data_IF_971946612947
#
_entry.id   IF_971946612947
#
_cell.length_a   1.000
_cell.length_b   1.000
_cell.length_c   1.000
_cell.angle_alpha   90.00
_cell.angle_beta   90.00
_cell.angle_gamma   90.00
#
_symmetry.space_group_name_H-M   'P 1'
#
loop_
_entity.id
_entity.type
_entity.pdbx_description
1 polymer ?
#
# COMPACT_ATOMS: atom_id res chain seq x y z
N UNK A 1 2.89 -18.52 4.99
CA UNK A 1 3.67 -17.09 4.86
C UNK A 1 2.40 -16.42 3.68
N UNK A 2 1.19 -15.42 4.02
CA UNK A 2 0.61 -15.18 3.12
C UNK A 2 1.30 -14.27 2.41
N UNK A 3 2.03 -14.43 1.03
CA UNK A 3 2.16 -12.80 0.23
C UNK A 3 1.03 -12.80 -0.06
N UNK A 4 0.30 -11.07 0.65
CA UNK A 4 -0.19 -10.11 0.23
C UNK A 4 0.69 -8.94 -0.84
N UNK A 5 0.31 -9.63 -1.93
CA UNK A 5 0.58 -9.00 -3.68
C UNK A 5 -0.19 -7.55 -3.50
N UNK A 6 0.46 -6.18 -2.97
CA UNK A 6 -0.62 -5.08 -3.14
C UNK A 6 -0.05 -4.11 -4.57
N UNK A 7 -0.85 -3.91 -5.46
CA UNK A 7 0.07 -3.33 -6.50
C UNK A 7 0.04 -1.85 -5.99
N UNK A 8 0.85 -1.37 -5.48
CA UNK A 8 1.43 -0.03 -4.96
C UNK A 8 0.83 1.21 -5.96
N UNK A 9 1.43 0.93 -7.18
CA UNK A 9 0.97 1.60 -8.05
C UNK A 9 0.51 1.10 -9.81
N UNK A 10 -0.95 0.70 -8.93
CA UNK A 10 -1.78 0.23 -10.07
C UNK A 10 -1.87 1.27 -11.78
N UNK A 11 -2.21 2.74 -10.84
CA UNK A 11 -2.58 3.73 -12.09
C UNK A 11 -1.29 4.25 -12.70
N UNK A 12 0.21 4.15 -12.00
CA UNK A 12 0.85 4.09 -12.85
C UNK A 12 1.06 3.01 -13.86
N UNK A 13 1.10 1.94 -13.83
CA UNK A 13 1.32 0.95 -14.35
C UNK A 13 0.52 0.78 -15.66
N UNK A 14 -1.28 1.32 -15.48
CA UNK A 14 -1.83 1.42 -16.77
C UNK A 14 -1.57 1.89 -17.38
N UNK A 15 -1.19 3.49 -16.93
CA UNK A 15 -0.38 4.65 -17.52
C UNK A 15 0.48 4.64 -18.60
N UNK A 16 1.26 3.56 -17.98
CA UNK A 16 2.37 3.27 -18.85
C UNK A 16 2.45 2.37 -19.87
N UNK A 17 1.07 1.47 -19.11
CA UNK A 17 0.99 0.62 -20.05
C UNK A 17 0.56 0.99 -21.66
N UNK A 18 -0.88 2.15 -21.09
CA UNK A 18 -1.58 2.69 -22.18
C UNK A 18 -0.65 3.36 -23.06
N UNK A 19 0.84 4.51 -22.54
CA UNK A 19 1.44 4.69 -23.53
C UNK A 19 2.67 4.08 -23.96
N UNK A 20 2.85 2.81 -23.61
CA UNK A 20 3.65 1.64 -24.34
C UNK A 20 2.66 1.08 -25.55
N UNK A 21 1.41 0.84 -25.54
CA UNK A 21 0.52 0.79 -26.36
C UNK A 21 0.61 1.67 -27.50
N UNK A 22 0.71 2.94 -27.09
CA UNK A 22 0.65 3.84 -28.17
C UNK A 22 1.77 4.23 -28.82
N UNK A 23 2.76 4.25 -27.42
CA UNK A 23 4.24 4.26 -28.75
C UNK A 23 4.23 3.05 -29.75
N UNK A 24 4.02 2.00 -29.29
CA UNK A 24 3.76 0.83 -30.19
C UNK A 24 3.26 0.85 -31.49
N UNK A 25 2.11 1.28 -31.18
CA UNK A 25 0.65 1.88 -32.47
C UNK A 25 1.56 2.59 -33.12
N UNK A 26 2.02 3.84 -32.77
CA UNK A 26 2.33 5.03 -33.80
C UNK A 26 3.62 4.00 -34.53
N UNK A 27 4.31 3.41 -33.71
CA UNK A 27 5.67 2.80 -34.88
C UNK A 27 5.35 2.14 -35.72
N UNK A 28 4.13 1.30 -35.81
CA UNK A 28 3.41 0.30 -36.66
C UNK A 28 2.86 1.37 -38.04
N UNK A 29 2.43 2.47 -37.58
CA UNK A 29 1.99 4.39 -38.49
C UNK A 29 3.31 3.94 -39.40
N UNK A 30 4.16 4.40 -38.38
CA UNK A 30 5.70 4.84 -39.27
C UNK A 30 6.37 3.80 -39.78
N UNK A 31 6.02 2.75 -39.56
CA UNK A 31 6.17 1.35 -40.11
C UNK A 31 5.73 1.03 -41.48
N UNK A 32 4.12 1.72 -41.39
CA UNK A 32 4.00 0.69 -42.53
C UNK A 32 4.14 2.30 -43.38
N UNK A 33 4.11 3.40 -42.82
CA UNK A 33 4.74 4.37 -43.87
C UNK A 33 6.19 4.09 -44.42
N UNK A 34 6.69 3.92 -43.61
CA UNK A 34 8.53 3.55 -43.85
C UNK A 34 8.35 2.28 -45.11
N UNK A 35 7.38 1.16 -45.19
CA UNK A 35 7.59 0.17 -45.90
C UNK A 35 6.87 0.52 -47.50
N UNK A 36 6.05 1.98 -47.67
CA UNK A 36 5.06 2.29 -48.64
C UNK A 36 6.26 3.45 -49.44
N UNK A 37 7.15 3.81 -48.90
CA UNK A 37 8.22 4.69 -49.24
C UNK A 37 9.29 4.22 -49.65
N UNK A 38 10.00 3.30 -49.23
CA UNK A 38 11.05 2.86 -48.89
C UNK A 38 11.42 1.15 -50.25
N UNK A 39 9.70 0.56 -50.78
CA UNK A 39 9.48 0.28 -51.48
C UNK A 39 10.39 0.09 -52.83
N UNK A 40 10.93 1.57 -53.20
CA UNK A 40 11.77 1.29 -54.43
C UNK A 40 13.29 2.00 -54.04
N UNK A 41 13.57 1.65 -52.59
CA UNK A 41 14.86 1.69 -52.24
C UNK A 41 15.50 0.35 -51.78
N UNK A 42 14.68 -0.77 -51.60
CA UNK A 42 15.21 -1.94 -50.84
C UNK A 42 15.94 -2.73 -51.30
N UNK A 43 16.28 -2.28 -53.42
CA UNK A 43 16.69 -3.13 -53.59
C UNK A 43 19.09 -2.51 -52.91
N UNK A 44 19.62 -1.57 -52.71
CA UNK A 44 20.13 -0.95 -52.09
C UNK A 44 20.69 -0.91 -50.82
N UNK A 45 19.77 -0.95 -49.84
CA UNK A 45 20.19 -0.51 -48.19
C UNK A 45 19.29 -2.36 -47.77
N UNK A 46 20.61 -3.22 -47.05
CA UNK A 46 20.06 -4.37 -46.50
C UNK A 46 20.52 -3.88 -45.07
N UNK A 47 19.31 -2.97 -44.58
CA UNK A 47 18.99 -3.01 -42.83
C UNK A 47 17.83 -3.98 -42.64
N UNK A 48 18.68 -5.07 -42.23
CA UNK A 48 17.18 -6.14 -41.40
C UNK A 48 17.17 -6.16 -40.11
N UNK A 49 16.85 -4.83 -39.87
CA UNK A 49 16.04 -4.99 -38.74
C UNK A 49 14.65 -4.99 -38.62
N UNK A 50 14.49 -6.46 -37.57
CA UNK A 50 12.92 -6.88 -37.94
C UNK A 50 12.06 -5.55 -36.66
N UNK A 51 10.81 -5.90 -37.27
CA UNK A 51 9.78 -4.59 -36.99
C UNK A 51 9.44 -4.97 -35.51
N UNK A 52 9.67 -6.11 -34.61
CA UNK A 52 9.60 -5.82 -33.49
C UNK A 52 10.59 -5.30 -32.47
N UNK A 53 12.27 -5.21 -32.59
CA UNK A 53 12.61 -4.27 -32.33
C UNK A 53 12.33 -3.22 -32.17
N UNK A 54 11.41 -1.91 -33.44
CA UNK A 54 11.36 -0.99 -33.44
C UNK A 54 10.16 -1.17 -32.10
N UNK A 55 8.90 -1.73 -32.25
CA UNK A 55 7.95 -1.95 -31.47
C UNK A 55 8.25 -1.82 -30.07
N UNK A 56 9.03 -2.71 -29.58
CA UNK A 56 9.98 -2.48 -28.06
C UNK A 56 10.78 -1.23 -27.96
N UNK A 57 11.33 -0.64 -28.60
CA UNK A 57 11.94 0.68 -28.18
C UNK A 57 11.02 1.84 -28.41
N UNK A 58 10.34 2.17 -29.42
CA UNK A 58 8.69 3.15 -29.15
C UNK A 58 8.35 3.01 -27.72
N UNK A 59 8.01 1.51 -27.46
CA UNK A 59 6.93 1.25 -26.02
C UNK A 59 7.62 1.87 -24.80
N UNK A 60 9.04 1.20 -25.02
CA UNK A 60 10.09 1.26 -23.89
C UNK A 60 10.04 3.15 -23.84
N UNK A 61 9.99 4.03 -24.85
CA UNK A 61 10.65 5.52 -24.89
C UNK A 61 8.98 6.12 -24.58
N UNK A 62 7.86 5.56 -24.93
CA UNK A 62 6.77 5.88 -24.35
C UNK A 62 6.22 5.99 -23.37
N UNK A 63 6.57 4.89 -22.23
CA UNK A 63 6.49 4.16 -21.08
C UNK A 63 7.33 4.88 -20.34
N UNK A 64 8.92 5.22 -20.49
CA UNK A 64 10.06 5.90 -20.15
C UNK A 64 9.25 7.29 -18.91
N UNK A 65 9.07 7.67 -18.00
CA UNK A 65 9.47 9.10 -17.69
C UNK A 65 10.35 9.41 -16.60
N UNK A 66 10.99 10.07 -17.60
CA UNK A 66 12.46 10.35 -17.30
C UNK A 66 12.78 11.18 -16.03
N UNK A 67 13.80 11.10 -15.24
CA UNK A 67 13.75 12.33 -14.65
C UNK A 67 14.34 13.91 -14.68
N UNK A 68 14.13 14.92 -14.19
CA UNK A 68 14.78 15.88 -15.15
C UNK A 68 16.16 15.76 -15.45
N UNK A 69 16.63 15.33 -14.81
CA UNK A 69 18.58 15.22 -15.37
C UNK A 69 18.98 14.20 -16.35
N UNK A 70 18.32 13.38 -15.79
CA UNK A 70 18.86 12.31 -17.15
C UNK A 70 17.98 12.02 -18.54
N UNK A 71 17.08 12.60 -18.35
CA UNK A 71 16.14 12.45 -19.97
C UNK A 71 17.02 11.69 -21.46
N UNK A 72 17.37 13.26 -21.29
CA UNK A 72 18.59 12.68 -22.71
C UNK A 72 19.17 11.56 -22.55
N UNK A 73 20.21 11.13 -21.74
CA UNK A 73 20.62 9.55 -21.60
C UNK A 73 20.09 8.24 -21.72
N UNK A 74 18.26 8.56 -20.93
CA UNK A 74 17.76 7.24 -21.14
C UNK A 74 17.53 7.39 -22.50
N UNK A 75 16.82 8.23 -23.32
CA UNK A 75 16.59 8.19 -24.40
C UNK A 75 17.07 8.18 -25.30
N UNK A 76 18.61 8.17 -24.94
CA UNK A 76 19.60 7.74 -26.39
C UNK A 76 20.01 6.15 -25.94
N UNK A 77 19.85 5.69 -24.22
CA UNK A 77 20.37 4.47 -24.60
C UNK A 77 19.18 3.19 -24.59
N UNK A 78 17.97 3.66 -24.38
CA UNK A 78 17.12 2.86 -25.16
C UNK A 78 16.81 2.90 -26.42
N UNK A 79 17.44 3.82 -27.01
CA UNK A 79 17.80 3.60 -28.83
C UNK A 79 18.91 2.88 -28.86
N UNK A 80 19.94 2.88 -28.48
CA UNK A 80 21.06 2.10 -28.45
C UNK A 80 21.50 0.96 -27.96
N UNK A 81 21.19 0.53 -27.01
CA UNK A 81 21.82 -0.35 -26.06
C UNK A 81 20.72 -1.72 -27.08
N UNK A 82 19.46 -1.67 -27.17
CA UNK A 82 18.70 -2.83 -27.65
C UNK A 82 18.98 -2.68 -29.01
N UNK A 83 19.98 -2.38 -28.98
CA UNK A 83 20.85 -2.84 -30.70
C UNK A 83 21.50 -3.58 -30.34
N UNK A 84 22.24 -3.88 -29.08
CA UNK A 84 23.88 -4.22 -29.18
C UNK A 84 23.48 -5.95 -29.67
N UNK A 85 22.31 -6.86 -29.60
CA UNK A 85 21.91 -8.29 -29.17
C UNK A 85 21.80 -8.65 -30.90
N UNK A 86 21.32 -7.86 -31.94
CA UNK A 86 21.62 -7.80 -33.13
C UNK A 86 23.04 -7.86 -33.82
N UNK A 87 24.05 -7.61 -33.00
CA UNK A 87 25.46 -7.04 -33.77
C UNK A 87 25.99 -9.23 -33.18
N UNK A 88 25.02 -9.87 -32.33
CA UNK A 88 26.33 -11.49 -32.32
C UNK A 88 25.86 -12.54 -33.71
N UNK A 89 24.57 -11.87 -34.17
CA UNK A 89 24.02 -12.85 -35.22
C UNK A 89 23.55 -14.26 -34.64
N UNK A 90 22.89 -14.27 -33.29
CA UNK A 90 22.13 -14.82 -32.54
C UNK A 90 20.99 -15.43 -33.47
N UNK A 91 20.51 -16.67 -33.15
CA UNK A 91 19.14 -16.93 -33.82
C UNK A 91 17.84 -16.37 -33.16
N UNK A 92 17.14 -15.65 -34.12
CA UNK A 92 15.66 -15.79 -33.58
C UNK A 92 14.93 -16.32 -32.89
N UNK A 93 14.46 -16.30 -31.98
CA UNK A 93 14.23 -15.26 -31.07
C UNK A 93 14.88 -14.60 -30.13
N UNK A 94 16.28 -15.00 -29.92
CA UNK A 94 17.06 -14.69 -28.96
C UNK A 94 17.57 -12.84 -28.78
N UNK A 95 17.59 -12.29 -29.98
CA UNK A 95 18.29 -11.21 -30.20
C UNK A 95 17.05 -10.33 -29.39
N UNK A 96 15.47 -10.25 -29.84
CA UNK A 96 14.68 -9.85 -29.35
C UNK A 96 14.40 -10.28 -28.06
N UNK A 97 14.76 -11.19 -27.68
CA UNK A 97 14.36 -11.21 -26.20
C UNK A 97 15.24 -10.52 -25.18
N UNK A 98 16.16 -10.12 -25.32
CA UNK A 98 17.46 -10.05 -25.12
C UNK A 98 17.03 -8.15 -25.28
N UNK A 99 17.20 -7.79 -26.22
CA UNK A 99 16.19 -6.07 -26.38
C UNK A 99 15.48 -5.90 -25.73
N UNK A 100 14.50 -6.81 -25.32
CA UNK A 100 13.04 -6.82 -24.71
C UNK A 100 13.43 -6.40 -23.46
N UNK A 101 14.21 -7.52 -22.79
CA UNK A 101 14.98 -7.47 -21.31
C UNK A 101 15.79 -6.32 -20.98
N UNK A 102 17.07 -5.46 -22.03
CA UNK A 102 17.64 -4.40 -21.80
C UNK A 102 16.59 -3.08 -21.86
N UNK A 103 15.81 -3.20 -22.86
CA UNK A 103 14.70 -2.06 -22.46
C UNK A 103 14.02 -2.36 -21.35
N UNK A 104 13.50 -3.46 -20.87
CA UNK A 104 12.60 -3.25 -19.32
C UNK A 104 13.40 -2.69 -18.74
N UNK A 105 14.95 -3.59 -18.29
CA UNK A 105 16.22 -2.85 -17.19
C UNK A 105 16.44 -1.85 -17.68
N UNK A 106 16.27 -0.96 -18.51
CA UNK A 106 16.17 0.55 -18.54
C UNK A 106 15.29 1.22 -18.21
N UNK A 107 14.02 0.52 -18.22
CA UNK A 107 12.89 1.57 -18.30
C UNK A 107 12.98 1.76 -16.45
N UNK A 108 13.10 0.29 -15.87
CA UNK A 108 12.72 0.04 -14.55
C UNK A 108 14.34 1.06 -13.88
N UNK A 109 15.25 0.31 -13.97
CA UNK A 109 16.21 0.66 -13.47
C UNK A 109 16.83 2.93 -13.26
N UNK A 110 16.35 3.02 -14.30
CA UNK A 110 16.43 4.49 -15.08
C UNK A 110 15.10 5.24 -14.92
N UNK A 111 13.91 4.90 -15.11
CA UNK A 111 12.73 5.20 -15.58
C UNK A 111 12.02 5.87 -14.04
N UNK A 112 12.17 5.36 -12.76
CA UNK A 112 11.85 5.46 -11.70
C UNK A 112 12.92 6.64 -10.72
N UNK A 113 13.48 7.02 -11.14
CA UNK A 113 14.57 7.52 -10.54
C UNK A 113 14.85 7.10 -9.49
N UNK A 114 16.37 6.78 -8.88
CA UNK A 114 17.10 6.24 -7.46
C UNK A 114 16.38 6.55 -6.21
N UNK A 115 15.14 6.95 -6.18
CA UNK A 115 15.00 6.76 -4.98
C UNK A 115 14.26 5.89 -4.64
N UNK A 116 13.94 5.13 -5.00
CA UNK A 116 13.22 3.24 -5.18
C UNK A 116 14.37 2.39 -5.16
N UNK A 117 16.08 2.83 -5.05
CA UNK A 117 17.28 1.69 -4.74
C UNK A 117 17.27 1.48 -3.45
N UNK A 118 16.59 0.98 -2.53
CA UNK A 118 16.41 0.29 -1.56
C UNK A 118 17.27 -1.34 -2.22
N UNK A 119 17.57 -2.06 -1.40
CA UNK A 119 17.95 -3.63 -1.31
C UNK A 119 16.98 -4.66 -2.21
N UNK A 120 16.27 -4.11 -2.11
CA UNK A 120 15.08 -4.87 -3.54
C UNK A 120 14.66 -4.42 -4.85
N UNK A 121 15.22 -3.13 -5.16
CA UNK A 121 15.31 -2.78 -6.57
C UNK A 121 16.24 -3.38 -7.95
N UNK A 122 16.77 -4.24 -7.38
CA UNK A 122 18.34 -5.13 -7.91
C UNK A 122 17.20 -6.34 -8.48
N UNK A 123 15.95 -7.10 -7.68
CA UNK A 123 16.03 -8.30 -7.80
C UNK A 123 14.49 -8.04 -8.54
N UNK A 124 13.61 -7.20 -8.08
CA UNK A 124 12.59 -6.26 -9.53
C UNK A 124 12.98 -5.81 -10.36
N UNK A 125 13.71 -5.10 -10.87
CA UNK A 125 14.47 -4.90 -12.14
C UNK A 125 14.65 -6.24 -12.56
N UNK A 126 15.72 -7.01 -12.03
CA UNK A 126 15.86 -8.36 -12.30
C UNK A 126 14.89 -9.17 -13.22
N UNK A 127 13.74 -9.18 -12.20
CA UNK A 127 12.44 -9.60 -12.72
C UNK A 127 11.77 -9.34 -13.67
N UNK A 128 11.44 -7.98 -14.00
CA UNK A 128 10.90 -7.27 -15.01
C UNK A 128 11.80 -7.46 -16.35
N UNK A 129 12.98 -7.92 -16.34
CA UNK A 129 14.27 -7.63 -17.52
C UNK A 129 13.68 -9.16 -18.10
N UNK A 130 13.43 -10.33 -17.14
CA UNK A 130 13.75 -11.50 -17.87
C UNK A 130 12.35 -11.82 -17.77
N UNK A 131 10.93 -11.27 -17.36
CA UNK A 131 10.01 -11.46 -17.82
C UNK A 131 9.47 -10.53 -19.16
N UNK A 132 10.23 -9.48 -19.60
CA UNK A 132 9.65 -8.62 -20.55
C UNK A 132 10.41 -9.27 -21.47
N UNK A 133 11.44 -9.97 -21.26
CA UNK A 133 12.76 -10.88 -22.32
C UNK A 133 11.64 -11.71 -22.97
N UNK A 134 11.01 -12.28 -22.04
CA UNK A 134 10.30 -14.18 -22.05
C UNK A 134 8.96 -13.62 -23.31
N UNK A 135 8.38 -12.19 -22.94
CA UNK A 135 7.41 -12.45 -23.18
C UNK A 135 6.91 -11.02 -24.87
N UNK A 136 8.43 -10.65 -24.55
CA UNK A 136 8.72 -9.85 -26.37
C UNK A 136 8.59 -11.05 -27.63
N UNK A 137 9.43 -12.06 -27.50
CA UNK A 137 9.12 -13.34 -28.24
C UNK A 137 7.54 -13.79 -28.64
N UNK A 138 7.06 -14.18 -27.77
CA UNK A 138 5.20 -14.42 -27.68
C UNK A 138 4.52 -13.37 -28.07
N UNK A 139 4.72 -11.74 -27.98
CA UNK A 139 4.46 -11.07 -28.35
C UNK A 139 4.41 -11.07 -29.94
N UNK A 140 5.75 -11.58 -30.32
CA UNK A 140 6.00 -11.57 -31.79
C UNK A 140 5.08 -12.79 -32.44
N UNK A 141 5.03 -13.88 -31.49
CA UNK A 141 4.52 -15.08 -32.20
C UNK A 141 2.68 -15.12 -31.97
N UNK A 142 2.68 -13.56 -31.66
CA UNK A 142 0.81 -13.56 -31.32
C UNK A 142 0.67 -12.71 -32.55
N UNK A 143 1.68 -12.03 -32.34
CA UNK A 143 1.57 -11.04 -34.14
C UNK A 143 1.78 -11.77 -35.34
N UNK A 144 2.46 -12.91 -35.48
CA UNK A 144 2.34 -13.17 -36.71
C UNK A 144 1.42 -14.68 -36.89
N UNK A 145 0.72 -15.19 -35.53
CA UNK A 145 -0.32 -15.70 -35.68
C UNK A 145 -2.00 -14.56 -36.20
N UNK A 146 -2.19 -13.39 -36.05
CA UNK A 146 -2.58 -12.62 -35.91
C UNK A 146 -2.63 -12.04 -37.68
N UNK A 147 -1.60 -11.47 -37.85
CA UNK A 147 -1.09 -11.60 -39.52
C UNK A 147 -1.62 -12.44 -40.35
N UNK A 148 -1.33 -13.62 -40.16
CA UNK A 148 -1.96 -14.75 -40.61
C UNK A 148 -3.11 -15.64 -40.64
N UNK A 149 -3.70 -14.98 -39.53
CA UNK A 149 -5.17 -15.31 -39.71
C UNK A 149 -6.19 -14.59 -40.11
N UNK A 150 -5.87 -13.44 -39.56
CA UNK A 150 -6.98 -12.56 -39.65
C UNK A 150 -7.04 -10.87 -40.52
N UNK A 151 -5.09 -10.31 -40.69
CA UNK A 151 -5.36 -9.27 -41.30
C UNK A 151 -4.73 -8.93 -42.45
N UNK A 152 -3.97 -10.00 -43.03
CA UNK A 152 -3.79 -9.68 -44.11
C UNK A 152 -2.36 -9.41 -44.83
N UNK A 153 -1.40 -9.73 -43.83
CA UNK A 153 0.09 -9.20 -44.10
C UNK A 153 0.50 -8.04 -44.68
N UNK A 154 -0.53 -6.91 -44.80
CA UNK A 154 0.42 -5.66 -45.29
C UNK A 154 -0.54 -4.32 -44.61
N UNK A 155 -1.05 -4.36 -44.82
CA UNK A 155 -2.29 -3.79 -44.23
C UNK A 155 -1.75 -2.57 -43.14
N UNK A 156 -2.00 -1.25 -43.54
CA UNK A 156 -1.77 -0.39 -42.08
C UNK A 156 -2.27 -0.75 -40.68
N UNK A 157 -3.57 -1.12 -40.84
CA UNK A 157 -4.24 -1.87 -39.47
C UNK A 157 -3.62 -3.03 -38.90
N UNK A 158 -3.01 -3.50 -39.64
CA UNK A 158 -1.87 -5.15 -39.65
C UNK A 158 -1.02 -4.40 -38.63
N UNK A 159 -0.11 -3.75 -39.06
CA UNK A 159 1.22 -3.08 -38.70
C UNK A 159 0.87 -2.24 -37.08
N UNK A 160 -0.18 -1.64 -37.49
CA UNK A 160 -0.63 -0.76 -35.90
C UNK A 160 -0.96 -2.26 -34.62
N UNK A 161 -2.08 -2.70 -35.34
CA UNK A 161 -2.11 -3.81 -34.35
C UNK A 161 -1.64 -4.94 -33.94
N UNK A 162 -0.40 -5.08 -34.47
CA UNK A 162 0.51 -6.48 -34.65
C UNK A 162 1.76 -5.49 -33.60
N UNK A 163 2.52 -4.26 -33.86
CA UNK A 163 3.13 -3.56 -32.90
C UNK A 163 2.85 -3.04 -31.89
N UNK A 164 1.12 -2.84 -31.67
CA UNK A 164 0.62 -3.02 -30.46
C UNK A 164 1.20 -3.73 -29.57
N UNK A 165 0.29 -5.30 -30.43
CA UNK A 165 0.25 -6.27 -29.53
C UNK A 165 1.73 -6.82 -29.11
N UNK A 166 2.53 -6.35 -29.50
CA UNK A 166 4.24 -6.49 -29.26
C UNK A 166 4.46 -5.58 -28.38
N UNK A 167 4.14 -4.75 -28.12
CA UNK A 167 4.03 -3.71 -27.21
C UNK A 167 3.39 -3.79 -25.43
N UNK A 168 2.29 -4.46 -25.96
CA UNK A 168 1.49 -5.26 -24.69
C UNK A 168 2.29 -5.97 -24.20
N UNK A 169 2.48 -6.89 -24.67
CA UNK A 169 3.07 -8.05 -23.79
C UNK A 169 4.83 -7.97 -23.48
N UNK A 170 5.34 -6.76 -23.74
CA UNK A 170 6.41 -6.48 -23.42
C UNK A 170 5.78 -5.73 -22.07
N UNK A 171 5.15 -4.16 -21.94
CA UNK A 171 4.73 -4.10 -21.16
C UNK A 171 3.96 -4.71 -19.71
N UNK A 172 3.74 -5.73 -20.20
CA UNK A 172 2.67 -6.69 -19.09
C UNK A 172 4.04 -7.40 -18.61
N UNK A 173 5.71 -7.11 -18.98
CA UNK A 173 6.49 -7.71 -18.59
C UNK A 173 7.22 -6.93 -18.15
N UNK A 174 7.29 -5.63 -17.74
CA UNK A 174 7.62 -4.70 -16.60
C UNK A 174 6.50 -4.96 -15.45
N UNK A 175 5.54 -5.68 -15.33
CA UNK A 175 4.90 -5.72 -14.10
C UNK A 175 5.73 -5.69 -12.87
N UNK A 176 6.35 -6.50 -12.60
CA UNK A 176 7.28 -7.05 -11.64
C UNK A 176 8.51 -5.71 -11.09
N UNK A 177 8.48 -4.47 -12.11
CA UNK A 177 9.26 -3.31 -11.26
C UNK A 177 8.11 -2.98 -10.70
N UNK A 178 6.65 -3.06 -10.61
CA UNK A 178 5.87 -2.35 -9.96
C UNK A 178 5.00 -3.16 -8.95
N UNK A 179 5.81 -4.52 -9.15
CA UNK A 179 5.08 -5.04 -8.20
C UNK A 179 5.88 -5.03 -6.77
N UNK A 180 5.80 -4.02 -5.41
CA UNK A 180 6.41 -4.30 -4.41
C UNK A 180 5.51 -5.61 -3.74
N UNK A 181 6.41 -6.56 -3.86
CA UNK A 181 6.07 -7.65 -3.20
C UNK A 181 6.56 -7.27 -1.55
N UNK A 182 5.82 -6.80 -0.70
CA UNK A 182 5.72 -6.48 0.52
C UNK A 182 5.82 -8.10 0.97
N UNK A 183 7.20 -8.37 1.33
CA UNK A 183 7.34 -9.63 2.50
C UNK A 183 6.61 -9.52 3.44
N UNK A 184 6.19 -8.64 3.94
CA UNK A 184 5.64 -8.49 5.71
C UNK A 184 4.22 -7.52 4.89
N UNK A 185 3.19 -8.37 5.47
CA UNK A 185 2.00 -7.03 5.24
C UNK A 185 1.14 -6.13 5.90
N UNK A 186 2.03 -6.53 7.27
CA UNK A 186 1.95 -6.11 8.54
C UNK A 186 2.97 -4.82 8.74
N UNK A 187 3.90 -4.36 7.83
CA UNK A 187 4.85 -3.45 7.14
C UNK A 187 4.08 -2.67 6.47
N UNK A 188 3.57 -2.88 5.88
CA UNK A 188 2.72 -2.47 4.50
C UNK A 188 1.74 -1.49 4.66
N UNK A 189 1.09 -2.58 5.59
CA UNK A 189 -0.44 -2.00 6.30
C UNK A 189 0.06 -0.81 7.42
N UNK A 190 1.19 -0.71 8.32
CA UNK A 190 1.27 0.03 8.86
C UNK A 190 2.14 1.29 8.19
N UNK A 191 3.01 0.95 7.01
CA UNK A 191 3.07 2.46 6.33
C UNK A 191 1.76 3.06 5.41
N UNK A 192 0.93 2.45 5.67
CA UNK A 192 -0.40 3.31 4.91
C UNK A 192 -1.20 4.24 5.85
N UNK A 193 -0.90 3.45 6.51
CA UNK A 193 -1.18 3.82 8.10
C UNK A 193 -1.11 5.48 8.43
N UNK A 194 0.13 5.31 8.30
CA UNK A 194 1.08 6.48 8.39
C UNK A 194 0.74 7.50 7.95
N UNK A 195 0.71 7.62 6.80
CA UNK A 195 -0.28 8.70 5.79
C UNK A 195 -1.64 9.65 5.68
N UNK A 196 -2.41 8.23 6.69
CA UNK A 196 -3.90 8.54 6.68
C UNK A 196 -4.37 9.28 8.21
N UNK A 197 -3.30 9.36 9.01
CA UNK A 197 -3.23 9.47 10.35
C UNK A 197 -2.70 10.93 10.63
N UNK A 198 -3.31 11.67 11.40
CA UNK A 198 -2.81 12.84 11.83
C UNK A 198 -2.40 13.19 13.34
N UNK A 199 -1.88 13.70 13.68
CA UNK A 199 -1.30 14.28 14.93
C UNK A 199 -0.46 13.39 15.70
N UNK A 200 -0.91 13.19 17.52
CA UNK A 200 -0.45 11.89 18.49
C UNK A 200 -0.51 10.71 17.73
N UNK A 201 -1.82 10.15 17.20
CA UNK A 201 -2.21 8.76 16.61
C UNK A 201 -0.93 8.49 15.50
N UNK A 202 -0.40 9.47 14.69
CA UNK A 202 0.81 9.17 13.87
C UNK A 202 1.74 8.93 13.83
N UNK A 203 2.29 9.59 15.14
CA UNK A 203 3.53 9.29 15.69
C UNK A 203 3.47 8.12 16.19
N UNK A 204 2.71 7.78 17.30
CA UNK A 204 2.85 6.63 17.58
C UNK A 204 2.74 5.03 16.94
N UNK A 205 1.81 5.58 15.60
CA UNK A 205 1.71 4.44 14.50
C UNK A 205 3.30 4.46 13.95
N UNK A 206 4.04 5.59 13.64
CA UNK A 206 5.02 5.93 13.39
C UNK A 206 6.23 4.84 14.26
N UNK A 207 6.44 5.25 15.13
CA UNK A 207 6.94 4.53 16.23
C UNK A 207 6.41 2.97 16.23
N UNK A 208 5.17 2.46 16.35
CA UNK A 208 5.05 0.76 16.20
C UNK A 208 5.87 0.32 15.11
N UNK A 209 5.85 0.97 14.12
CA UNK A 209 6.00 0.58 12.64
C UNK A 209 7.74 0.03 13.24
N UNK A 210 8.47 1.45 13.56
CA UNK A 210 9.92 1.37 13.71
C UNK A 210 10.12 0.01 14.68
N UNK A 211 9.47 0.37 15.81
CA UNK A 211 9.70 -0.88 17.15
C UNK A 211 9.61 -2.33 16.52
N UNK A 212 8.25 -2.62 15.38
CA UNK A 212 7.94 -3.34 15.39
C UNK A 212 9.33 -3.70 14.31
N UNK A 213 9.92 -3.25 12.84
CA UNK A 213 11.24 -3.44 12.18
C UNK A 213 12.28 -3.74 12.64
N UNK A 214 12.64 -2.79 13.69
CA UNK A 214 13.60 -3.36 14.57
C UNK A 214 13.97 -4.87 15.61
N UNK A 215 12.83 -4.96 15.96
CA UNK A 215 12.12 -6.17 16.35
C UNK A 215 12.33 -7.08 16.18
N UNK A 216 11.67 -7.33 14.77
CA UNK A 216 12.08 -8.27 13.32
C UNK A 216 13.20 -8.21 12.54
N UNK A 217 13.93 -7.47 12.79
CA UNK A 217 15.57 -7.71 12.64
C UNK A 217 16.15 -8.01 13.53
N UNK A 218 16.09 -8.01 14.84
CA UNK A 218 16.56 -8.99 15.83
C UNK A 218 16.46 -10.08 15.74
N UNK A 219 15.13 -10.19 15.12
CA UNK A 219 14.63 -11.78 15.75
C UNK A 219 15.02 -12.72 14.59
N UNK A 220 15.22 -12.52 12.67
CA UNK A 220 15.92 -12.48 11.45
C UNK A 220 17.53 -13.21 12.27
N UNK A 221 18.26 -12.34 12.74
CA UNK A 221 19.02 -12.44 13.06
C UNK A 221 19.50 -14.05 13.71
N UNK A 222 18.46 -14.19 14.69
CA UNK A 222 18.45 -15.58 15.58
C UNK A 222 18.61 -16.98 14.63
N UNK A 223 19.38 -17.79 14.85
CA UNK A 223 19.46 -19.11 13.89
C UNK A 223 17.73 -19.68 14.01
N UNK A 224 17.47 -20.70 12.84
CA UNK A 224 16.24 -21.00 12.39
C UNK A 224 16.09 -21.55 13.12
N UNK A 225 14.75 -21.66 14.64
CA UNK A 225 14.49 -22.26 15.43
C UNK A 225 12.88 -22.00 15.55
N UNK A 226 11.93 -23.54 15.69
CA UNK A 226 10.28 -23.24 15.93
C UNK A 226 9.89 -21.56 16.81
N UNK A 227 10.73 -21.64 17.74
CA UNK A 227 10.57 -20.53 18.72
C UNK A 227 10.94 -19.57 18.13
N UNK A 228 11.84 -19.20 17.07
CA UNK A 228 12.19 -18.11 16.10
C UNK A 228 10.50 -17.83 15.70
N UNK A 229 9.97 -18.61 15.17
CA UNK A 229 9.43 -18.22 14.43
C UNK A 229 7.39 -18.01 15.28
N UNK A 230 7.53 -18.81 16.43
CA UNK A 230 6.35 -18.12 17.20
C UNK A 230 6.62 -16.67 17.77
N UNK A 231 7.69 -16.24 17.99
CA UNK A 231 8.10 -15.25 18.18
C UNK A 231 7.84 -13.81 17.23
N UNK A 232 7.92 -14.94 15.92
CA UNK A 232 7.39 -13.52 14.92
C UNK A 232 6.00 -13.35 14.95
N UNK A 233 5.49 -14.18 14.65
CA UNK A 233 4.01 -14.51 14.55
C UNK A 233 3.08 -13.70 16.34
N UNK A 234 3.73 -13.77 17.37
CA UNK A 234 3.29 -12.84 18.27
C UNK A 234 3.81 -11.44 18.04
N UNK A 235 5.04 -10.60 17.28
CA UNK A 235 5.10 -9.86 17.28
C UNK A 235 4.48 -8.85 15.89
N UNK A 236 4.32 -9.81 15.12
CA UNK A 236 3.40 -9.46 13.70
C UNK A 236 1.73 -9.27 14.29
N UNK A 237 1.51 -10.30 15.46
CA UNK A 237 0.02 -10.35 16.27
C UNK A 237 0.29 -9.26 16.95
N UNK A 238 1.09 -8.51 17.78
CA UNK A 238 1.28 -7.01 18.71
C UNK A 238 0.86 -5.99 17.91
N UNK A 239 1.71 -5.59 16.70
CA UNK A 239 1.79 -4.87 15.63
C UNK A 239 0.30 -4.60 14.85
N UNK A 240 0.16 -5.83 14.63
CA UNK A 240 -1.27 -5.75 13.65
C UNK A 240 -2.71 -5.69 14.83
N UNK A 241 -2.26 -5.74 16.04
CA UNK A 241 -3.27 -4.95 16.92
C UNK A 241 -3.59 -3.57 17.45
N UNK A 242 -1.77 -2.66 17.24
CA UNK A 242 -1.76 -1.62 17.27
C UNK A 242 -1.90 -1.65 16.10
N UNK A 243 -1.87 -1.22 14.86
CA UNK A 243 -2.42 -0.75 14.15
C UNK A 243 -4.05 -0.95 13.39
N UNK A 244 -4.43 -1.72 14.06
CA UNK A 244 -6.48 -1.92 14.16
C UNK A 244 -6.90 -1.01 14.86
N UNK A 245 -5.88 -0.64 16.33
CA UNK A 245 -6.47 0.45 17.34
C UNK A 245 -6.66 2.07 16.32
N UNK A 246 -5.23 1.93 16.22
CA UNK A 246 -4.90 3.19 14.89
C UNK A 246 -6.07 3.59 14.32
N UNK A 247 -6.17 2.61 13.66
CA UNK A 247 -7.66 2.42 12.26
C UNK A 247 -8.74 2.59 13.13
N UNK A 248 -8.77 2.10 14.02
CA UNK A 248 -10.46 2.48 14.72
C UNK A 248 -10.77 4.40 15.25
N UNK A 249 -9.49 4.33 15.87
CA UNK A 249 -9.02 5.84 16.11
C UNK A 249 -9.36 6.45 15.34
N UNK A 250 -8.54 6.85 14.13
CA UNK A 250 -8.94 6.91 12.49
C UNK A 250 -10.40 7.43 11.93
N UNK A 251 -11.00 6.18 12.16
CA UNK A 251 -12.43 6.23 11.84
C UNK A 251 -13.34 7.42 12.67
N UNK A 252 -13.10 6.94 13.92
CA UNK A 252 -13.52 7.66 15.05
C UNK A 252 -13.35 8.83 14.94
N UNK A 253 -12.04 10.06 14.62
CA UNK A 253 -11.78 10.83 14.50
C UNK A 253 -12.46 11.47 13.16
N UNK A 254 -12.64 11.04 11.93
CA UNK A 254 -13.21 11.12 11.20
C UNK A 254 -14.76 11.39 11.40
N UNK A 255 -15.21 10.64 11.50
CA UNK A 255 -16.85 10.45 12.26
C UNK A 255 -17.23 11.73 13.15
N UNK A 256 -16.22 11.75 14.23
CA UNK A 256 -16.66 13.23 15.19
C UNK A 256 -16.02 14.96 14.07
N UNK A 257 -15.13 14.48 13.42
CA UNK A 257 -15.06 15.77 12.64
C UNK A 257 -16.00 16.33 11.52
N UNK A 258 -17.17 14.73 10.98
CA UNK A 258 -17.61 15.36 10.21
C UNK A 258 -19.45 16.03 10.88
N UNK A 259 -19.11 15.53 11.86
CA UNK A 259 -20.26 15.88 13.40
C UNK A 259 -19.61 17.25 14.09
N UNK A 260 -18.67 17.69 14.35
CA UNK A 260 -18.43 18.78 14.97
C UNK A 260 -18.64 20.49 14.34
N UNK A 261 -19.07 20.41 12.91
CA UNK A 261 -18.97 21.70 11.94
C UNK A 261 -21.04 21.94 11.91
N UNK A 262 -21.68 21.35 12.75
CA UNK A 262 -22.88 22.48 13.24
C UNK A 262 -22.81 22.35 14.83
N UNK A 263 -22.97 23.46 15.53
CA UNK A 263 -23.01 23.86 16.86
C UNK A 263 -24.18 23.44 17.25
N UNK A 264 -24.58 21.94 17.64
CA UNK A 264 -25.66 21.34 18.21
C UNK A 264 -26.16 21.80 19.41
N UNK A 265 -25.16 22.00 20.46
CA UNK A 265 -25.28 22.61 21.37
C UNK A 265 -26.10 23.99 21.62
N UNK A 266 -25.14 25.03 20.31
CA UNK A 266 -26.15 26.08 20.33
C UNK A 266 -27.30 26.18 19.76
N UNK A 267 -27.70 24.79 19.08
CA UNK A 267 -29.33 24.62 18.19
C UNK A 267 -30.35 24.01 19.39
N UNK A 268 -29.59 23.23 20.30
CA UNK A 268 -30.19 23.09 21.57
C UNK A 268 -30.85 24.05 22.40
N UNK A 269 -29.99 25.15 22.72
CA UNK A 269 -29.91 26.02 23.45
C UNK A 269 -31.27 27.14 22.63
N UNK A 270 -30.94 27.40 21.41
CA UNK A 270 -31.84 28.05 20.75
C UNK A 270 -33.85 27.84 20.81
N UNK A 271 -33.16 26.34 20.29
CA UNK A 271 -34.44 25.41 20.23
C UNK A 271 -35.43 25.49 21.78
N UNK A 272 -35.08 25.48 23.20
CA UNK A 272 -34.96 25.87 24.29
C UNK A 272 -35.69 27.30 24.39
N UNK A 273 -34.86 28.12 23.80
CA UNK A 273 -35.02 29.66 23.92
C UNK A 273 -36.65 29.71 23.05
N UNK A 274 -36.59 29.28 21.93
CA UNK A 274 -38.15 29.33 21.14
C UNK A 274 -38.82 28.98 22.33
N UNK A 275 -38.51 27.38 22.53
CA UNK A 275 -40.05 26.89 23.84
C UNK A 275 -40.17 27.77 24.41
N UNK A 276 -39.60 28.85 25.07
CA UNK A 276 -40.08 29.23 25.92
C UNK A 276 -40.84 30.95 25.86
N UNK A 277 -40.39 30.57 24.68
CA UNK A 277 -40.80 32.63 23.91
C UNK A 277 -42.33 31.87 23.66
N UNK A 278 -42.85 30.61 23.44
CA UNK A 278 -43.76 30.15 22.60
C UNK A 278 -45.24 30.53 23.48
N UNK A 279 -46.13 30.40 23.14
CA UNK A 279 -47.40 30.40 23.91
C UNK A 279 -48.41 29.43 23.32
N UNK A 280 -48.15 28.90 22.76
CA UNK A 280 -48.95 27.61 22.13
C UNK A 280 -48.11 26.37 23.09
N UNK A 281 -48.83 26.23 23.39
CA UNK A 281 -48.80 24.39 24.44
C UNK A 281 -48.34 23.20 23.36
N UNK A 282 -48.78 23.53 22.37
CA UNK A 282 -48.65 21.98 21.15
C UNK A 282 -47.24 22.56 20.64
N UNK A 283 -46.80 23.52 20.31
CA UNK A 283 -45.56 24.08 19.41
C UNK A 283 -44.24 23.73 20.38
N UNK A 284 -44.75 24.49 21.49
CA UNK A 284 -43.86 24.34 23.03
C UNK A 284 -42.98 22.86 23.40
N UNK A 285 -44.26 22.02 23.23
CA UNK A 285 -43.93 20.68 23.14
C UNK A 285 -43.37 20.30 22.45
N UNK A 286 -43.60 20.58 20.77
CA UNK A 286 -43.04 20.01 20.35
C UNK A 286 -41.75 20.47 19.87
N UNK A 287 -40.66 21.69 20.51
CA UNK A 287 -39.75 22.29 20.24
C UNK A 287 -38.89 21.79 21.96
N UNK A 288 -39.54 21.16 22.53
CA UNK A 288 -39.08 20.79 23.74
C UNK A 288 -38.44 19.11 23.75
N UNK A 289 -39.66 18.51 22.86
CA UNK A 289 -38.61 17.09 22.36
C UNK A 289 -38.11 17.35 21.19
N UNK A 290 -37.76 18.14 20.35
CA UNK A 290 -36.75 18.17 19.54
C UNK A 290 -35.48 18.37 20.37
N UNK A 291 -35.41 19.72 20.81
CA UNK A 291 -34.48 19.77 22.20
C UNK A 291 -33.95 18.54 22.98
N UNK A 292 -34.87 17.77 23.66
CA UNK A 292 -34.53 16.57 24.37
C UNK A 292 -33.62 15.50 22.97
N UNK A 293 -34.06 15.18 21.90
CA UNK A 293 -33.69 14.61 21.22
C UNK A 293 -32.56 14.35 20.70
N UNK A 294 -32.09 16.23 20.31
CA UNK A 294 -30.67 17.11 20.33
C UNK A 294 -30.01 16.39 21.36
N UNK A 295 -30.20 16.77 22.65
CA UNK A 295 -29.34 16.32 23.99
C UNK A 295 -29.00 14.71 24.28
N UNK A 296 -29.69 13.69 23.54
CA UNK A 296 -29.37 12.80 23.51
C UNK A 296 -28.42 12.57 22.54
N UNK A 297 -28.00 13.16 21.31
CA UNK A 297 -27.33 13.21 20.11
C UNK A 297 -26.03 13.71 20.68
N UNK A 298 -26.05 14.70 21.83
CA UNK A 298 -24.52 15.21 22.19
C UNK A 298 -24.73 14.25 23.19
N UNK A 299 -25.14 13.91 24.52
CA UNK A 299 -24.44 12.38 24.71
C UNK A 299 -23.54 11.56 24.33
N UNK A 300 -24.48 11.29 23.06
CA UNK A 300 -23.63 10.15 22.44
C UNK A 300 -22.67 10.68 21.71
N UNK A 301 -22.27 11.75 21.02
CA UNK A 301 -21.05 12.44 20.74
C UNK A 301 -19.85 12.49 22.07
N UNK A 302 -20.71 12.79 22.79
CA UNK A 302 -19.29 12.51 24.18
C UNK A 302 -19.18 11.75 24.80
N UNK A 303 -20.27 9.93 24.47
CA UNK A 303 -19.68 8.81 24.54
C UNK A 303 -18.43 8.61 23.72
N UNK A 304 -18.68 8.77 22.50
CA UNK A 304 -17.59 8.90 21.27
C UNK A 304 -16.39 9.19 21.42
N UNK A 305 -16.00 10.41 21.64
CA UNK A 305 -15.33 11.39 22.00
C UNK A 305 -14.67 10.42 23.42
N UNK A 306 -14.91 10.32 24.21
CA UNK A 306 -14.47 9.23 25.35
C UNK A 306 -13.72 7.95 25.04
N UNK A 307 -14.90 7.60 24.38
CA UNK A 307 -14.05 6.65 23.26
C UNK A 307 -12.54 6.70 22.44
N UNK A 308 -12.92 7.69 22.10
CA UNK A 308 -11.70 8.12 21.00
C UNK A 308 -10.43 8.20 21.82
N UNK A 309 -10.21 8.72 23.00
CA UNK A 309 -9.53 8.74 24.56
C UNK A 309 -8.80 7.90 24.65
N UNK A 310 -9.84 6.58 24.80
CA UNK A 310 -9.38 5.61 25.37
C UNK A 310 -8.60 4.24 24.16
N UNK A 311 -9.18 4.70 23.04
CA UNK A 311 -8.20 3.88 22.17
C UNK A 311 -6.76 4.42 21.63
N UNK A 312 -7.20 5.76 21.77
CA UNK A 312 -5.78 6.46 21.76
C UNK A 312 -4.56 5.71 23.14
N UNK A 313 -5.26 5.58 24.83
CA UNK A 313 -4.61 5.05 25.25
C UNK A 313 -4.15 3.87 25.68
N UNK A 314 -5.19 3.36 24.77
CA UNK A 314 -4.83 1.84 24.23
C UNK A 314 -3.57 1.69 23.30
N UNK A 315 -3.67 2.76 22.56
CA UNK A 315 -2.76 2.35 21.56
C UNK A 315 -1.35 3.12 22.26
N UNK A 316 -1.02 4.13 23.01
CA UNK A 316 -0.07 4.20 23.99
C UNK A 316 0.63 2.84 24.56
N UNK A 317 -0.36 2.08 25.70
CA UNK A 317 -0.72 1.17 26.29
C UNK A 317 0.66 -0.20 25.03
N UNK A 318 0.00 -0.61 23.57
CA UNK A 318 0.57 -1.32 22.63
C UNK A 318 1.74 -1.14 22.33
N UNK A 319 1.84 0.35 22.20
CA UNK A 319 3.38 0.72 21.14
C UNK A 319 4.04 0.69 22.84
N UNK A 320 3.96 0.64 24.13
CA UNK A 320 4.63 0.76 25.09
C UNK A 320 4.61 -0.91 25.06
N UNK A 321 4.08 -1.79 24.93
CA UNK A 321 4.69 -3.16 25.25
C UNK A 321 5.39 -3.77 24.04
N UNK A 322 5.18 -3.18 22.80
CA UNK A 322 6.60 -3.00 21.16
C UNK A 322 7.86 -2.77 22.02
N UNK A 323 7.51 -1.72 22.62
CA UNK A 323 9.18 -0.96 23.25
C UNK A 323 9.60 -1.78 24.62
N UNK A 324 8.65 -2.26 25.08
CA UNK A 324 9.36 -3.54 26.70
C UNK A 324 9.55 -5.10 25.61
N UNK A 325 8.83 -5.24 24.79
CA UNK A 325 9.07 -6.52 23.37
C UNK A 325 10.99 -6.03 23.50
N UNK A 326 11.27 -4.97 22.60
CA UNK A 326 12.39 -4.23 21.66
C UNK A 326 13.12 -4.34 23.10
N UNK A 327 13.12 -3.81 24.32
CA UNK A 327 14.37 -3.97 25.86
C UNK A 327 14.61 -5.49 25.90
N UNK A 328 14.00 -6.57 25.66
CA UNK A 328 13.78 -8.05 26.28
C UNK A 328 14.69 -8.55 25.48
N UNK A 329 14.81 -8.36 23.75
CA UNK A 329 14.97 -8.18 22.75
C UNK A 329 16.77 -7.97 22.96
N UNK A 330 17.25 -7.00 23.15
CA UNK A 330 18.28 -6.01 23.47
C UNK A 330 18.88 -6.97 24.40
N UNK A 331 18.43 -7.23 26.00
CA UNK A 331 18.72 -8.00 26.69
C UNK A 331 19.41 -9.40 26.33
N UNK A 332 18.23 -10.16 25.40
CA UNK A 332 18.74 -11.42 24.98
C UNK A 332 19.64 -11.51 24.13
N UNK A 333 19.91 -11.19 23.31
CA UNK A 333 21.67 -10.91 22.28
C UNK A 333 22.17 -10.87 23.25
N UNK A 334 22.71 -10.52 24.63
CA UNK A 334 24.05 -10.17 25.58
C UNK A 334 24.34 -11.43 26.21
N UNK A 335 23.30 -12.47 26.06
CA UNK A 335 23.36 -13.83 26.35
C UNK A 335 24.14 -15.03 25.52
N UNK A 336 24.48 -16.07 25.84
CA UNK A 336 25.78 -17.23 25.02
C UNK A 336 24.68 -17.89 24.19
N UNK A 337 25.76 -17.64 22.71
CA UNK A 337 25.03 -18.46 21.63
C UNK A 337 24.60 -19.67 21.59
N UNK A 338 24.64 -20.15 22.85
CA UNK A 338 24.02 -22.15 22.24
C UNK A 338 22.40 -22.41 22.92
N UNK A 339 22.02 -21.24 23.19
CA UNK A 339 20.61 -21.01 24.20
C UNK A 339 19.33 -20.87 23.28
N UNK A 340 19.56 -20.17 22.54
CA UNK A 340 18.90 -19.22 21.39
C UNK A 340 17.31 -19.69 20.95
N UNK A 341 17.21 -20.32 20.65
CA UNK A 341 15.88 -21.27 20.25
C UNK A 341 15.00 -21.55 21.23
N UNK A 342 15.43 -21.98 22.56
CA UNK A 342 14.59 -22.34 23.74
C UNK A 342 13.92 -20.80 24.50
N UNK A 343 15.33 -19.96 24.56
CA UNK A 343 15.08 -18.77 25.09
C UNK A 343 14.08 -17.72 23.81
N UNK A 344 14.01 -17.63 22.58
CA UNK A 344 13.26 -17.31 21.89
C UNK A 344 11.62 -17.66 22.37
N UNK A 345 11.78 -18.75 22.61
CA UNK A 345 10.35 -19.53 22.84
C UNK A 345 10.13 -19.27 24.45
N UNK A 346 10.98 -18.90 25.25
CA UNK A 346 10.37 -18.13 26.56
C UNK A 346 10.23 -16.79 26.30
N UNK A 347 10.64 -16.12 25.72
CA UNK A 347 10.70 -14.89 25.27
C UNK A 347 8.90 -14.49 24.17
N UNK A 348 8.70 -15.64 23.64
CA UNK A 348 7.47 -15.61 22.90
C UNK A 348 6.70 -15.80 23.68
N UNK A 349 6.68 -16.68 25.24
CA UNK A 349 5.57 -17.01 26.01
C UNK A 349 4.94 -16.05 27.16
N UNK A 350 6.66 -15.23 27.18
CA UNK A 350 6.51 -13.88 28.27
C UNK A 350 5.43 -12.67 27.84
N UNK A 351 6.27 -12.39 26.06
CA UNK A 351 5.14 -11.22 25.32
C UNK A 351 3.85 -11.90 25.17
N UNK A 352 3.45 -12.71 24.80
CA UNK A 352 1.96 -13.55 24.75
C UNK A 352 1.34 -12.88 25.72
N UNK A 353 1.84 -13.77 27.31
CA UNK A 353 0.93 -13.04 28.58
C UNK A 353 1.13 -11.83 28.70
N UNK A 354 2.02 -10.77 28.35
CA UNK A 354 1.65 -9.52 28.60
C UNK A 354 0.85 -9.06 27.58
N UNK A 355 0.93 -9.66 26.21
CA UNK A 355 -0.24 -8.62 25.63
C UNK A 355 -2.10 -9.80 25.82
N UNK A 356 -2.26 -10.21 26.68
CA UNK A 356 -3.08 -10.98 26.77
C UNK A 356 -3.62 -10.21 28.37
N UNK A 357 -2.79 -10.05 29.00
CA UNK A 357 -3.04 -9.03 30.15
C UNK A 357 -3.49 -7.70 30.22
N UNK A 358 -2.94 -7.05 29.09
CA UNK A 358 -3.47 -5.63 28.38
C UNK A 358 -4.65 -5.42 27.47
N UNK A 359 -5.20 -6.59 26.99
CA UNK A 359 -6.51 -6.90 26.13
C UNK A 359 -7.98 -6.69 26.98
N UNK A 360 -7.41 -6.60 28.74
CA UNK A 360 -8.71 -7.12 29.26
C UNK A 360 -9.27 -5.69 29.41
N UNK A 361 -10.35 -5.47 29.03
CA UNK A 361 -10.67 -4.36 28.87
C UNK A 361 -11.64 -3.55 30.13
N UNK A 362 -11.38 -2.54 30.52
CA UNK A 362 -11.75 -2.09 32.14
C UNK A 362 -13.41 -1.61 31.89
N UNK A 363 -13.97 -2.78 32.93
CA UNK A 363 -15.18 -2.77 32.96
C UNK A 363 -16.18 -1.55 32.44
N UNK A 364 -17.57 -2.55 31.80
CA UNK A 364 -18.14 -1.46 31.79
C UNK A 364 -18.49 -0.43 32.53
N UNK A 365 -18.17 0.90 32.52
CA UNK A 365 -19.16 1.87 33.52
C UNK A 365 -20.40 1.61 33.63
N UNK A 366 -21.19 0.79 34.82
CA UNK A 366 -22.30 0.61 35.14
C UNK A 366 -23.26 1.85 34.97
N UNK A 367 -23.93 2.23 34.50
CA UNK A 367 -24.98 3.31 34.53
C UNK A 367 -25.16 3.46 35.78
N UNK A 368 -24.70 4.57 36.52
CA UNK A 368 -25.21 4.96 37.99
C UNK A 368 -26.41 5.11 38.33
N UNK A 369 -27.02 4.43 38.38
CA UNK A 369 -28.34 4.32 39.25
C UNK A 369 -29.08 5.18 40.03
N UNK A 370 -29.52 5.84 39.87
CA UNK A 370 -30.17 7.12 40.86
C UNK A 370 -31.19 6.54 41.75
N UNK A 371 -30.97 5.60 42.12
CA UNK A 371 -31.33 4.53 43.55
C UNK A 371 -30.44 5.00 44.75
N UNK A 372 -29.19 5.71 44.87
CA UNK A 372 -28.84 5.94 45.84
C UNK A 372 -28.92 7.26 47.04
N UNK A 373 -30.07 8.08 46.25
CA UNK A 373 -30.74 9.38 46.97
C UNK A 373 -31.49 9.27 47.54
N UNK A 374 -31.48 7.79 48.17
CA UNK A 374 -32.82 7.40 48.58
C UNK A 374 -32.60 6.31 50.18
N UNK A 375 -31.64 7.06 50.80
CA UNK A 375 -31.39 6.33 52.43
C UNK A 375 -31.91 7.36 53.28
N UNK A 376 -32.93 6.82 53.66
CA UNK A 376 -33.28 7.86 55.33
C UNK A 376 -31.98 7.89 56.02
N UNK A 377 -31.84 8.90 56.67
CA UNK A 377 -30.77 9.27 58.33
C UNK A 377 -31.08 8.52 59.15
N UNK A 378 -30.42 7.89 59.76
CA UNK A 378 -30.58 7.07 60.98
C UNK A 378 -30.90 8.21 62.23
N UNK A 379 -32.68 8.06 62.23
CA UNK A 379 -33.03 8.39 63.73
C UNK A 379 -32.34 8.56 65.09
N UNK A 380 -31.85 9.55 65.79
CA UNK A 380 -30.60 9.70 67.06
C UNK A 380 -32.03 9.05 68.06
N UNK A 381 -31.60 7.85 68.70
CA UNK A 381 -32.04 7.08 69.95
C UNK A 381 -31.69 7.99 70.70
N UNK A 382 -32.57 9.10 71.29
CA UNK A 382 -32.40 9.87 72.95
C UNK A 382 -32.33 8.40 73.94
N UNK A 383 -31.44 8.37 74.83
CA UNK A 383 -31.22 7.66 75.90
C UNK A 383 -32.13 8.87 77.05
N UNK A 384 -32.82 8.16 77.67
CA UNK A 384 -33.25 8.60 79.12
C UNK A 384 -32.62 8.12 80.07
N UNK A 385 -32.44 8.68 81.68
CA UNK A 385 -31.68 8.62 82.34
C UNK A 385 -31.04 6.82 83.07
#
# INVERSE_FOLDING_TARGET
MAFSMQFLHREEFESRTVRALGGGACMGIFAALALRLWEPFQHVVHLSLEPGYFAVVAAALAAAKPTQGYALGLRAALMVLPVFPFFFAAPAPLPQSVAGAIAAALVAWLGHGREGAGAGASTSVAASAAAAGMLTPVGLYVQQVMDANFLGGTGLLSQVLGYACVALFWSIGTLPSHLMLHTDAVEARGNTLKGALKGEAQELTTRAVGLYQHCKTAVLRMPPSPGRQELLDVLEKMASESFSLAEAHAALTAQLDSVVAHDVDAQVKELRARAAAIQDSVARRQLELAASSLGEELNHLDALSRKRERLLAQLHAQVALLERARVSFIGAQGHELGAKGEQAAQLARKLKGLGDESAIPPAPLEPVSEQDAARPAPESSRVPN
#
